data_IF_703748951520
#
_entry.id   IF_703748951520
#
_cell.length_a   1.000
_cell.length_b   1.000
_cell.length_c   1.000
_cell.angle_alpha   90.00
_cell.angle_beta   90.00
_cell.angle_gamma   90.00
#
_symmetry.space_group_name_H-M   'P 1'
#
loop_
_entity.id
_entity.type
_entity.pdbx_description
1 polymer ?
#
# COMPACT_ATOMS: atom_id res chain seq x y z
N UNK A 1 32.15 10.99 11.70
CA UNK A 1 30.30 10.63 11.76
C UNK A 1 29.90 11.31 10.81
N UNK A 2 29.38 10.49 9.59
CA UNK A 2 28.45 10.90 8.64
C UNK A 2 27.54 11.69 9.33
N UNK A 3 27.26 12.63 9.07
CA UNK A 3 25.80 12.96 9.36
C UNK A 3 24.08 12.45 8.51
N UNK A 4 23.54 11.48 8.92
CA UNK A 4 22.57 10.87 8.16
C UNK A 4 21.54 12.07 7.78
N UNK A 5 21.68 12.81 6.87
CA UNK A 5 20.40 13.60 6.09
C UNK A 5 19.13 12.85 6.70
N UNK A 6 18.19 14.03 7.62
CA UNK A 6 17.06 13.35 7.72
C UNK A 6 15.75 12.58 6.54
N UNK A 7 15.83 12.06 6.41
CA UNK A 7 14.60 11.39 5.08
C UNK A 7 13.83 12.27 4.89
N UNK A 8 13.60 12.80 3.80
CA UNK A 8 12.23 13.87 3.22
C UNK A 8 11.29 13.21 3.85
N UNK A 9 10.69 14.28 3.93
CA UNK A 9 9.04 13.89 4.21
C UNK A 9 7.91 13.92 3.55
N UNK A 10 8.17 14.71 1.75
CA UNK A 10 7.61 14.75 0.55
C UNK A 10 8.34 14.23 -0.05
N UNK A 11 8.17 13.04 -1.04
CA UNK A 11 9.20 12.74 -2.16
C UNK A 11 8.27 13.21 -3.40
N UNK A 12 8.82 12.70 -4.39
CA UNK A 12 8.51 13.30 -6.04
C UNK A 12 8.09 14.84 -6.35
N UNK A 13 7.71 15.11 -7.54
CA UNK A 13 7.67 16.36 -7.53
C UNK A 13 5.80 16.80 -7.15
N UNK A 14 5.31 17.54 -7.48
CA UNK A 14 3.87 18.25 -7.62
C UNK A 14 3.31 17.72 -8.20
N UNK A 15 3.92 17.51 -9.54
CA UNK A 15 2.93 17.39 -11.41
C UNK A 15 2.37 15.99 -11.13
N UNK A 16 2.44 14.67 -10.15
CA UNK A 16 2.06 13.65 -9.94
C UNK A 16 2.89 12.42 -10.48
N UNK A 17 2.28 11.14 -10.68
CA UNK A 17 4.00 9.96 -10.56
C UNK A 17 4.29 10.21 -12.15
N UNK A 18 5.52 10.20 -12.19
CA UNK A 18 6.07 9.80 -13.13
C UNK A 18 6.34 8.39 -13.76
N UNK A 19 6.88 7.88 -14.96
CA UNK A 19 7.29 6.91 -15.39
C UNK A 19 8.20 6.26 -14.51
N UNK A 20 8.16 4.49 -13.93
CA UNK A 20 6.81 3.46 -14.19
C UNK A 20 5.80 3.59 -13.92
N UNK A 21 5.36 4.76 -12.69
CA UNK A 21 4.19 4.96 -12.26
C UNK A 21 2.94 5.66 -12.98
N UNK A 22 2.05 4.92 -12.90
CA UNK A 22 1.51 4.40 -11.79
C UNK A 22 1.47 2.53 -12.21
N UNK A 23 1.53 1.85 -11.28
CA UNK A 23 1.91 0.76 -11.39
C UNK A 23 0.50 -0.11 -10.79
N UNK A 24 0.11 -1.63 -11.38
CA UNK A 24 -0.99 -2.25 -10.73
C UNK A 24 -0.99 -3.93 -10.73
N UNK A 25 -1.93 -3.57 -9.74
CA UNK A 25 -1.64 -5.06 -8.79
C UNK A 25 -2.69 -5.76 -8.40
N UNK A 26 -3.53 -6.68 -8.85
CA UNK A 26 -4.81 -7.36 -7.91
C UNK A 26 -4.66 -8.73 -7.37
N UNK A 27 -5.61 -8.83 -6.48
CA UNK A 27 -5.15 -10.09 -5.38
C UNK A 27 -6.61 -10.17 -4.20
N UNK A 28 -6.59 -11.29 -4.15
CA UNK A 28 -7.10 -11.51 -2.63
C UNK A 28 -6.39 -11.71 -1.65
N UNK A 29 -6.76 -10.69 -0.40
CA UNK A 29 -6.13 -10.65 0.78
C UNK A 29 -6.11 -12.11 1.03
N UNK A 30 -5.15 -12.36 1.65
CA UNK A 30 -4.18 -13.96 2.21
C UNK A 30 -3.57 -13.40 3.14
N UNK A 31 -3.67 -14.55 4.37
CA UNK A 31 -2.98 -14.57 5.63
C UNK A 31 -1.58 -14.92 5.13
N UNK A 32 -0.73 -14.24 5.78
CA UNK A 32 1.03 -14.03 6.09
C UNK A 32 1.24 -14.89 7.20
N UNK A 33 2.18 -14.63 7.63
CA UNK A 33 3.31 -15.50 7.97
C UNK A 33 3.43 -15.43 9.64
N UNK A 34 2.40 -14.29 10.47
CA UNK A 34 2.14 -13.97 11.32
C UNK A 34 2.94 -13.58 12.21
N UNK A 35 3.89 -12.26 11.47
CA UNK A 35 5.20 -12.02 12.32
C UNK A 35 5.05 -11.18 13.09
N UNK A 36 4.12 -10.81 13.70
CA UNK A 36 3.57 -9.62 15.22
C UNK A 36 3.47 -8.46 14.34
N UNK A 37 3.32 -8.00 13.02
CA UNK A 37 3.11 -6.66 12.94
C UNK A 37 1.90 -6.16 12.98
N UNK A 38 0.69 -6.85 13.36
CA UNK A 38 -0.56 -6.55 13.85
C UNK A 38 -0.26 -6.23 15.37
N UNK A 39 1.07 -6.76 16.25
CA UNK A 39 0.97 -6.36 17.90
C UNK A 39 1.86 -5.03 17.57
N UNK A 40 2.54 -4.72 16.49
CA UNK A 40 2.97 -3.60 15.89
C UNK A 40 2.25 -2.32 15.80
N UNK A 41 1.01 -2.78 15.95
CA UNK A 41 0.19 -1.61 15.18
C UNK A 41 0.14 -1.33 13.36
N UNK A 42 0.74 -2.18 12.52
CA UNK A 42 1.10 -1.62 11.45
C UNK A 42 0.97 -3.39 10.75
N UNK A 43 -0.47 -3.94 10.78
CA UNK A 43 -1.45 -5.21 10.15
C UNK A 43 -0.61 -4.91 8.86
N UNK A 44 -0.32 -5.91 8.13
CA UNK A 44 -0.12 -6.40 6.63
C UNK A 44 -0.87 -7.28 6.00
N UNK A 45 -1.49 -6.57 4.88
CA UNK A 45 -2.41 -7.35 3.83
C UNK A 45 -1.14 -8.48 3.08
N UNK A 46 -1.15 -9.59 2.58
CA UNK A 46 -0.89 -10.22 1.99
C UNK A 46 -1.32 -10.73 0.65
N UNK A 47 -0.51 -10.14 -0.71
CA UNK A 47 -1.32 -10.50 -2.03
C UNK A 47 -0.20 -11.80 -2.70
N UNK A 48 -0.94 -12.96 -3.48
CA UNK A 48 -0.65 -13.48 -4.03
C UNK A 48 0.31 -12.80 -5.10
N UNK A 49 1.72 -13.20 -5.63
CA UNK A 49 2.56 -12.70 -6.58
C UNK A 49 2.08 -13.60 -7.68
N UNK A 50 1.90 -12.95 -8.69
CA UNK A 50 1.26 -14.23 -10.34
C UNK A 50 2.45 -13.20 -10.91
N UNK A 51 3.29 -13.70 -11.72
CA UNK A 51 3.91 -12.96 -12.44
C UNK A 51 3.39 -13.07 -13.80
N UNK A 52 2.29 -13.89 -14.05
CA UNK A 52 1.52 -13.55 -15.75
C UNK A 52 0.86 -11.90 -15.29
N UNK A 53 0.23 -11.67 -14.23
CA UNK A 53 -0.88 -10.75 -13.55
C UNK A 53 -0.17 -9.17 -13.72
N UNK A 54 1.01 -9.46 -12.68
CA UNK A 54 2.10 -8.47 -12.17
C UNK A 54 3.46 -8.41 -12.99
N UNK A 55 3.72 -9.26 -13.91
CA UNK A 55 5.25 -9.19 -14.73
C UNK A 55 6.11 -8.01 -13.62
N UNK A 56 5.89 -6.83 -14.03
CA UNK A 56 6.86 -6.24 -13.48
C UNK A 56 7.72 -5.85 -12.23
N UNK A 57 6.78 -6.89 -11.32
CA UNK A 57 7.39 -7.36 -10.08
C UNK A 57 8.61 -8.01 -9.79
N UNK A 58 9.08 -8.56 -11.09
CA UNK A 58 10.08 -9.39 -10.94
C UNK A 58 11.20 -8.46 -11.32
N UNK A 59 11.24 -7.45 -11.96
CA UNK A 59 12.67 -6.79 -11.49
C UNK A 59 11.83 -5.29 -10.96
N UNK A 60 11.08 -4.90 -9.82
CA UNK A 60 10.90 -4.33 -8.69
C UNK A 60 11.96 -4.23 -8.68
N UNK A 61 12.38 -3.18 -7.58
CA UNK A 61 13.75 -2.89 -6.94
C UNK A 61 12.99 -3.34 -4.83
N UNK A 62 13.44 -4.10 -4.47
CA UNK A 62 13.32 -4.39 -3.14
C UNK A 62 13.30 -3.29 -2.45
N UNK A 63 12.26 -2.86 -1.25
CA UNK A 63 11.85 -1.70 -0.71
C UNK A 63 10.37 -1.65 -0.61
N UNK A 64 10.39 -0.57 -0.12
CA UNK A 64 8.84 0.30 0.75
C UNK A 64 8.27 1.33 -0.97
N UNK A 65 7.24 0.51 -0.91
CA UNK A 65 6.61 1.72 -1.67
C UNK A 65 4.97 2.31 -1.52
N UNK A 66 4.82 3.47 -2.10
CA UNK A 66 3.24 3.78 -1.06
C UNK A 66 1.99 3.85 -2.71
N UNK A 67 1.01 4.37 -2.32
CA UNK A 67 0.20 4.12 -3.64
C UNK A 67 -1.36 4.26 -2.93
N UNK A 68 -2.32 4.08 -3.54
CA UNK A 68 -3.20 3.37 -3.08
C UNK A 68 -3.98 1.87 -3.04
N UNK A 69 -4.84 1.57 -1.86
CA UNK A 69 -4.84 0.34 -1.71
C UNK A 69 -7.03 0.37 -1.90
N UNK A 70 -7.33 -0.33 -2.57
CA UNK A 70 -8.90 -0.26 -3.33
C UNK A 70 -9.49 -1.82 -2.48
N UNK A 71 -10.27 -1.87 -1.40
CA UNK A 71 -10.92 -3.22 -0.87
C UNK A 71 -12.57 -2.72 -1.12
N UNK A 72 -12.95 -4.48 -1.39
CA UNK A 72 -14.40 -4.81 -1.83
C UNK A 72 -14.21 -5.49 0.07
N UNK A 73 -14.83 -4.36 0.94
CA UNK A 73 -14.76 -5.31 1.87
C UNK A 73 -16.52 -6.13 1.86
N UNK A 74 -16.39 -7.01 2.40
CA UNK A 74 -17.62 -7.79 2.89
C UNK A 74 -18.67 -6.91 3.30
N UNK A 75 -20.10 -7.22 2.98
CA UNK A 75 -21.36 -6.33 3.24
C UNK A 75 -21.37 -6.23 5.11
N UNK A 76 -20.95 -6.57 5.59
CA UNK A 76 -21.18 -7.00 7.10
C UNK A 76 -19.80 -6.54 7.98
N UNK A 77 -19.06 -6.48 7.44
CA UNK A 77 -17.79 -5.34 7.72
C UNK A 77 -18.07 -4.18 8.42
N UNK A 78 -17.67 -3.30 9.32
CA UNK A 78 -18.07 -2.74 10.54
C UNK A 78 -18.04 -1.15 9.86
N UNK A 79 -16.63 -1.64 8.95
CA UNK A 79 -15.83 0.20 8.54
C UNK A 79 -16.38 0.07 6.23
N UNK A 80 -17.41 -0.99 6.39
CA UNK A 80 -17.86 -0.63 4.93
C UNK A 80 -18.55 0.84 5.25
N UNK A 81 -18.24 1.55 4.22
CA UNK A 81 -19.31 2.89 4.19
C UNK A 81 -20.37 2.97 3.02
N UNK A 82 -21.07 2.95 2.99
CA UNK A 82 -22.83 3.04 2.59
C UNK A 82 -22.68 3.87 1.45
N UNK A 83 -22.77 3.27 0.24
CA UNK A 83 -22.99 4.41 -1.24
C UNK A 83 -24.19 3.97 -1.49
N UNK A 84 -24.27 4.99 -2.52
CA UNK A 84 -25.74 4.89 -2.80
C UNK A 84 -26.31 4.56 -4.09
N UNK A 85 -25.06 3.57 -4.66
CA UNK A 85 -25.51 2.49 -5.78
C UNK A 85 -24.88 1.18 -5.57
N UNK A 86 -26.16 0.49 -5.39
CA UNK A 86 -26.11 -0.73 -4.96
C UNK A 86 -25.32 -2.01 -5.74
N UNK A 87 -23.64 -1.95 -5.81
CA UNK A 87 -23.02 -2.80 -6.70
C UNK A 87 -21.94 -3.47 -5.78
N UNK A 88 -20.78 -4.14 -6.35
CA UNK A 88 -20.08 -4.34 -5.69
C UNK A 88 -19.03 -3.27 -4.96
N UNK A 89 -18.99 -2.59 -4.12
CA UNK A 89 -18.23 -1.41 -3.84
C UNK A 89 -16.83 -1.41 -3.23
N UNK A 90 -15.97 -1.00 -4.28
CA UNK A 90 -14.57 -0.71 -3.91
C UNK A 90 -14.52 0.82 -3.18
N UNK A 91 -13.58 0.88 -1.82
CA UNK A 91 -13.49 1.65 -1.10
C UNK A 91 -11.86 2.11 -1.28
N UNK A 92 -11.49 3.09 -1.68
CA UNK A 92 -9.83 3.90 -1.88
C UNK A 92 -9.26 4.31 -0.57
N UNK A 93 -8.41 3.64 -0.09
CA UNK A 93 -7.02 3.66 0.93
C UNK A 93 -6.35 3.91 0.98
N UNK A 94 -5.61 5.10 0.95
CA UNK A 94 -3.69 5.36 1.17
C UNK A 94 -3.16 3.68 1.89
N UNK A 95 -2.24 3.43 0.64
CA UNK A 95 -1.23 3.06 1.62
C UNK A 95 0.42 2.60 1.44
N UNK A 96 0.79 2.15 2.24
CA UNK A 96 2.20 1.65 1.57
C UNK A 96 2.22 0.18 1.90
N UNK A 97 3.26 -0.03 0.85
CA UNK A 97 3.92 -1.46 0.75
C UNK A 97 5.33 -2.06 0.17
N UNK A 98 5.59 -3.02 1.04
CA UNK A 98 7.08 -3.93 1.00
C UNK A 98 6.68 -4.76 -0.01
N UNK A 99 7.74 -4.41 -1.20
CA UNK A 99 7.96 -5.76 -1.94
C UNK A 99 9.34 -6.05 -1.89
N UNK A 100 9.28 -7.42 -1.54
CA UNK A 100 10.54 -8.08 -0.88
C UNK A 100 10.71 -9.77 -1.70
N UNK A 101 11.46 -10.22 -1.03
CA UNK A 101 11.24 -11.72 -1.00
C UNK A 101 11.22 -12.77 0.08
N UNK A 102 10.32 -13.87 -0.22
CA UNK A 102 10.05 -14.58 1.07
C UNK A 102 10.79 -15.98 1.46
N UNK A 103 11.34 -15.57 2.25
CA UNK A 103 12.37 -16.09 3.13
C UNK A 103 11.97 -17.84 3.25
N UNK A 104 10.82 -18.06 3.37
CA UNK A 104 10.57 -19.59 3.73
C UNK A 104 10.59 -20.54 2.23
N UNK A 105 10.24 -19.64 1.15
CA UNK A 105 11.08 -20.18 -0.30
C UNK A 105 11.94 -20.02 -0.73
N UNK A 106 13.13 -20.15 0.67
CA UNK A 106 15.05 -19.78 -0.13
C UNK A 106 15.18 -18.30 -0.73
N UNK A 107 14.24 -17.28 -0.43
CA UNK A 107 14.17 -16.03 -1.53
C UNK A 107 13.78 -16.33 -2.72
N UNK A 108 12.99 -17.64 -3.20
CA UNK A 108 13.09 -17.55 -4.93
C UNK A 108 11.89 -16.79 -5.36
N UNK A 109 10.71 -16.59 -4.07
CA UNK A 109 9.73 -16.11 -4.71
C UNK A 109 9.26 -14.46 -4.26
N UNK A 110 9.11 -14.08 -5.15
CA UNK A 110 8.61 -12.34 -4.80
C UNK A 110 7.45 -12.12 -3.42
N UNK A 111 7.93 -11.40 -2.53
CA UNK A 111 6.68 -11.13 -1.61
C UNK A 111 5.95 -9.63 -1.45
N UNK A 112 4.70 -9.70 -1.45
CA UNK A 112 3.84 -8.28 -2.02
C UNK A 112 2.81 -8.04 -0.45
N UNK A 113 3.05 -7.21 0.51
CA UNK A 113 2.80 -6.91 1.56
C UNK A 113 2.56 -5.46 1.67
N UNK A 114 1.09 -5.08 1.76
CA UNK A 114 0.12 -3.77 2.05
C UNK A 114 0.10 -3.65 3.60
N UNK A 115 0.30 -2.04 3.73
CA UNK A 115 -0.34 -1.60 5.29
C UNK A 115 -0.71 -0.59 4.97
N UNK A 116 -2.34 -0.88 4.86
CA UNK A 116 -3.44 0.16 4.62
C UNK A 116 -3.37 0.89 6.08
N UNK A 117 -3.16 2.42 4.79
CA UNK A 117 -3.14 4.17 6.16
C UNK A 117 -4.40 4.12 6.62
N UNK A 118 -5.17 2.72 7.25
CA UNK A 118 -6.45 3.14 7.94
C UNK A 118 -6.74 1.81 8.81
N UNK A 119 -7.47 2.31 10.33
CA UNK A 119 -7.51 1.98 11.34
C UNK A 119 -8.93 1.08 11.20
N UNK A 120 -8.91 -0.25 10.34
CA UNK A 120 -10.09 -1.08 10.43
C UNK A 120 -10.70 -1.68 11.84
N UNK A 121 -12.00 -1.73 11.94
CA UNK A 121 -12.54 -2.68 13.38
C UNK A 121 -12.02 -3.72 12.93
N UNK A 122 -12.01 -4.85 11.99
CA UNK A 122 -11.85 -5.83 11.73
C UNK A 122 -10.73 -6.68 10.87
N UNK A 123 -10.53 -7.50 10.40
CA UNK A 123 -9.33 -8.26 9.50
C UNK A 123 -10.50 -8.38 8.14
N UNK A 124 -9.51 -8.55 6.77
CA UNK A 124 -10.35 -8.40 5.89
C UNK A 124 -9.75 -9.56 5.13
N UNK A 125 -9.53 -10.60 5.64
CA UNK A 125 -8.63 -11.67 4.66
C UNK A 125 -10.24 -12.51 3.52
N UNK A 126 -9.69 -12.43 2.60
CA UNK A 126 -10.53 -12.74 1.35
C UNK A 126 -10.97 -11.90 0.87
N UNK A 127 -10.88 -10.37 1.07
CA UNK A 127 -11.70 -9.47 0.42
C UNK A 127 -10.58 -9.29 -1.17
N UNK A 128 -11.43 -9.13 -2.29
CA UNK A 128 -10.36 -8.27 -2.62
C UNK A 128 -9.90 -7.48 -2.99
N UNK A 129 -8.62 -6.58 -3.48
CA UNK A 129 -7.62 -5.87 -3.14
C UNK A 129 -6.89 -5.01 -4.29
N UNK A 130 -7.46 -4.29 -5.28
CA UNK A 130 -6.52 -3.30 -6.47
C UNK A 130 -5.75 -2.56 -6.08
N UNK A 131 -4.48 -2.37 -6.30
CA UNK A 131 -2.77 -1.58 -5.79
C UNK A 131 -2.45 -0.54 -7.12
N UNK A 132 -3.18 0.63 -6.98
CA UNK A 132 -2.06 1.36 -8.00
C UNK A 132 -1.20 2.09 -6.89
N UNK A 133 0.27 1.80 -7.40
CA UNK A 133 1.76 1.74 -6.78
C UNK A 133 1.94 3.12 -7.10
N UNK A 134 2.20 4.34 -6.65
CA UNK A 134 2.38 5.44 -6.93
C UNK A 134 4.06 6.11 -6.94
N UNK A 135 4.45 5.58 -6.26
CA UNK A 135 6.10 5.43 -6.44
C UNK A 135 6.34 4.88 -5.14
N UNK A 136 8.28 5.06 -4.88
CA UNK A 136 9.11 3.99 -4.18
C UNK A 136 9.54 5.12 -3.32
N UNK A 137 9.46 4.45 -1.57
CA UNK A 137 10.07 5.53 -0.83
C UNK A 137 11.46 4.98 -0.41
N UNK A 138 11.61 4.03 -0.28
CA UNK A 138 13.24 3.30 0.09
C UNK A 138 13.51 1.90 0.18
N UNK A 139 14.66 1.60 -0.22
CA UNK A 139 15.08 0.33 -0.29
C UNK A 139 15.08 -0.36 1.36
N UNK A 140 15.23 -1.62 1.48
CA UNK A 140 15.19 -2.81 2.14
C UNK A 140 16.02 -2.23 2.87
N UNK A 141 16.25 -2.38 4.31
CA UNK A 141 17.09 -2.51 5.67
C UNK A 141 17.01 -3.36 6.47
N UNK A 142 18.26 -3.55 6.80
CA UNK A 142 18.50 -4.28 8.50
C UNK A 142 18.45 -3.76 9.46
N UNK A 143 17.63 -4.01 10.44
CA UNK A 143 16.94 -3.31 11.69
C UNK A 143 17.73 -4.16 12.92
N UNK A 144 18.77 -3.59 14.10
CA UNK A 144 19.31 -4.31 14.97
C UNK A 144 18.19 -4.23 16.00
N UNK A 145 17.26 -3.80 16.18
CA UNK A 145 16.20 -3.78 17.20
C UNK A 145 14.48 -3.54 16.26
N UNK A 146 13.76 -4.11 17.17
CA UNK A 146 12.38 -3.87 16.64
C UNK A 146 11.83 -2.15 16.77
N UNK A 147 12.09 -1.61 17.51
CA UNK A 147 12.11 0.00 17.47
C UNK A 147 12.62 0.70 16.49
N UNK A 148 13.59 0.50 15.97
CA UNK A 148 14.32 0.91 14.79
C UNK A 148 13.35 0.84 13.62
N UNK A 149 12.79 -0.56 13.54
CA UNK A 149 11.63 -1.26 12.40
C UNK A 149 10.35 -0.27 12.94
N UNK A 150 10.04 0.04 13.75
CA UNK A 150 8.66 0.80 14.16
C UNK A 150 9.11 1.97 13.68
N UNK A 151 9.94 2.29 13.92
CA UNK A 151 9.89 4.03 13.94
C UNK A 151 10.18 4.43 12.20
N UNK A 152 10.91 3.32 11.84
CA UNK A 152 11.05 3.71 10.01
C UNK A 152 10.03 3.41 9.28
N UNK A 153 8.88 2.77 9.67
CA UNK A 153 7.54 2.04 8.91
C UNK A 153 6.84 3.62 9.61
N UNK A 154 6.88 4.15 10.58
CA UNK A 154 5.86 5.17 10.90
C UNK A 154 6.47 6.66 9.90
N UNK A 155 7.57 6.88 9.98
CA UNK A 155 8.26 7.59 8.63
C UNK A 155 8.11 7.47 7.47
N UNK A 156 7.82 6.38 7.17
CA UNK A 156 7.42 5.48 5.58
C UNK A 156 6.10 6.18 5.48
N UNK A 157 4.99 5.69 6.46
CA UNK A 157 3.24 6.04 6.56
C UNK A 157 3.15 7.67 6.35
N UNK A 158 4.21 8.48 7.44
CA UNK A 158 4.21 10.00 7.28
C UNK A 158 4.35 10.58 5.59
N UNK A 159 5.40 9.70 5.23
CA UNK A 159 5.90 10.30 3.98
C UNK A 159 4.56 10.09 2.68
N UNK A 160 4.33 8.25 2.71
CA UNK A 160 2.93 8.13 2.09
C UNK A 160 1.60 9.53 1.97
N UNK A 161 1.58 9.50 3.17
CA UNK A 161 0.56 10.49 3.69
C UNK A 161 0.78 11.78 3.29
N UNK A 162 1.88 12.68 3.17
CA UNK A 162 2.23 13.80 2.96
C UNK A 162 2.01 13.99 1.29
N UNK A 163 3.24 12.75 0.67
CA UNK A 163 2.98 12.73 -0.93
C UNK A 163 2.14 12.72 -1.76
N UNK A 164 1.11 11.50 -0.73
CA UNK A 164 -0.55 11.68 -1.25
C UNK A 164 -1.48 12.96 -1.13
N UNK A 165 -0.93 14.01 -0.19
CA UNK A 165 -2.17 14.34 0.12
C UNK A 165 -2.19 15.60 -1.00
N UNK A 166 -1.22 15.67 -2.11
CA UNK A 166 -1.18 16.87 -2.94
C UNK A 166 -2.12 16.73 -4.04
N UNK A 167 -2.67 17.78 -5.23
CA UNK A 167 -3.58 17.77 -5.70
C UNK A 167 -3.37 16.64 -7.07
N UNK A 168 -2.57 16.62 -7.71
CA UNK A 168 -2.15 15.51 -8.35
C UNK A 168 -1.91 14.04 -8.06
N UNK A 169 -1.72 13.67 -6.66
CA UNK A 169 -1.54 12.64 -6.53
C UNK A 169 -3.16 12.14 -5.47
N UNK A 170 -3.85 12.80 -5.37
CA UNK A 170 -5.08 12.29 -4.76
C UNK A 170 -6.04 12.32 -5.68
N UNK A 171 -6.73 10.39 -5.56
CA UNK A 171 -7.66 9.74 -6.91
C UNK A 171 -8.90 11.22 -6.97
N UNK A 172 -9.50 11.42 -8.12
CA UNK A 172 -10.40 12.54 -8.19
C UNK A 172 -11.67 12.14 -7.18
N UNK A 173 -12.09 10.98 -6.95
CA UNK A 173 -13.30 10.52 -5.94
C UNK A 173 -12.91 9.14 -5.42
N UNK A 174 -13.64 8.79 -4.39
CA UNK A 174 -13.27 7.21 -3.85
C UNK A 174 -12.46 7.35 -2.53
N UNK A 175 -11.69 7.97 -2.14
CA UNK A 175 -10.67 8.11 -0.92
C UNK A 175 -11.67 8.59 0.42
N UNK A 176 -11.82 6.92 1.40
CA UNK A 176 -12.38 7.41 2.23
C UNK A 176 -11.65 8.00 3.34
N UNK A 177 -12.02 8.64 3.73
CA UNK A 177 -11.82 9.74 4.72
C UNK A 177 -11.06 11.42 4.00
N UNK A 178 -10.72 11.15 2.87
CA UNK A 178 -9.75 11.58 2.00
C UNK A 178 -10.36 13.20 1.34
N UNK A 179 -9.49 14.01 0.40
CA UNK A 179 -9.91 14.89 -0.35
C UNK A 179 -10.26 14.40 -1.68
N UNK A 180 -10.27 15.01 -2.57
CA UNK A 180 -10.58 15.36 -4.31
C UNK A 180 -9.44 15.94 -4.46
N UNK A 181 -8.82 15.17 -5.83
CA UNK A 181 -7.54 15.72 -6.19
C UNK A 181 -8.08 15.34 -8.17
N UNK A 182 -6.43 14.90 -8.32
CA UNK A 182 -6.76 15.15 -9.90
C UNK A 182 -6.27 13.86 -10.51
N UNK A 183 -5.66 12.77 -9.62
CA UNK A 183 -4.96 11.70 -10.24
C UNK A 183 -6.14 10.79 -10.70
N UNK A 184 -5.86 10.44 -11.94
CA UNK A 184 -6.81 9.08 -12.39
C UNK A 184 -7.13 7.48 -11.71
N UNK A 185 -8.19 7.43 -10.59
CA UNK A 185 -8.41 6.50 -10.33
C UNK A 185 -9.14 5.37 -10.54
N UNK A 186 -9.31 5.74 -11.68
CA UNK A 186 -10.67 5.00 -12.27
C UNK A 186 -10.01 3.02 -12.12
N UNK A 187 -8.81 2.91 -12.59
CA UNK A 187 -8.63 1.04 -12.15
C UNK A 187 -9.11 0.99 -11.02
N UNK A 188 -8.50 1.57 -9.86
CA UNK A 188 -9.05 0.78 -8.38
C UNK A 188 -10.56 0.68 -8.36
N UNK A 189 -11.39 1.16 -9.07
CA UNK A 189 -12.87 1.06 -8.94
C UNK A 189 -13.79 0.61 -9.90
N UNK A 190 -12.97 0.37 -10.62
CA UNK A 190 -13.71 -0.47 -12.24
C UNK A 190 -14.65 -2.00 -11.94
N UNK A 191 -15.64 -1.64 -12.37
CA UNK A 191 -16.68 -2.64 -12.56
C UNK A 191 -16.03 -4.38 -13.01
#
# INVERSE_FOLDING_TARGET
MSVTEPRPRVIYSDDGPESPYPLQMEGTVISGFGRGSKELGIPTANLPVDAALTPWIASATSGVYFGYASLSLPPTHPDLEATSAGGVEYQIYPMVMSIGYNPFYKNAVRSAEVHVLHKFAQDFYGAPMRLLILGFVREEKDYKSLEALVEDINIDCDVARQSLAREAWTPREGVVGGGKGALDGAWLVRA
#
